data_IF_883174254411
#
_entry.id   IF_883174254411
#
_cell.length_a   1.000
_cell.length_b   1.000
_cell.length_c   1.000
_cell.angle_alpha   90.00
_cell.angle_beta   90.00
_cell.angle_gamma   90.00
#
_symmetry.space_group_name_H-M   'P 1'
#
loop_
_entity.id
_entity.type
_entity.pdbx_description
1 polymer ?
#
# COMPACT_ATOMS: atom_id res chain seq x y z
N UNK A 1 16.05 -8.19 9.04
CA UNK A 1 16.48 -9.30 9.25
C UNK A 1 17.72 -9.51 9.11
N UNK A 2 18.41 -8.62 8.19
CA UNK A 2 20.22 -9.15 8.06
C UNK A 2 21.43 -9.22 9.10
N UNK A 3 21.45 -7.73 10.34
CA UNK A 3 22.18 -8.06 11.25
C UNK A 3 21.93 -9.25 12.00
N UNK A 4 20.58 -9.33 12.91
CA UNK A 4 20.51 -10.54 13.36
C UNK A 4 21.15 -11.85 12.91
N UNK A 5 21.05 -12.54 11.41
CA UNK A 5 21.69 -13.18 10.71
C UNK A 5 22.94 -13.19 10.55
N UNK A 6 23.47 -11.81 10.45
CA UNK A 6 25.29 -11.94 10.64
C UNK A 6 25.56 -11.85 12.07
N UNK A 7 25.17 -11.55 12.92
CA UNK A 7 25.39 -11.93 14.39
C UNK A 7 25.70 -13.40 14.35
N UNK A 8 24.38 -14.57 13.79
CA UNK A 8 24.40 -15.98 13.87
C UNK A 8 25.28 -16.21 13.25
N UNK A 9 25.87 -15.69 11.87
CA UNK A 9 26.98 -16.09 10.93
C UNK A 9 28.11 -15.68 11.69
N UNK A 10 28.27 -15.51 13.08
CA UNK A 10 29.66 -14.52 13.42
C UNK A 10 30.37 -13.81 12.80
N UNK A 11 29.57 -12.88 11.28
CA UNK A 11 30.38 -12.12 10.68
C UNK A 11 30.86 -10.66 11.42
N UNK A 12 29.72 -10.74 12.42
CA UNK A 12 29.35 -9.51 13.68
C UNK A 12 29.71 -9.88 14.85
N UNK A 13 30.23 -9.09 15.92
CA UNK A 13 30.35 -9.89 17.10
C UNK A 13 28.95 -9.73 18.33
N UNK A 14 28.02 -8.56 17.81
CA UNK A 14 26.94 -8.08 18.74
C UNK A 14 25.75 -7.29 17.70
N UNK A 15 24.92 -7.41 18.12
CA UNK A 15 23.46 -6.99 17.18
C UNK A 15 23.97 -4.82 17.53
N UNK A 16 24.49 -4.60 16.93
CA UNK A 16 24.65 -2.75 17.33
C UNK A 16 23.49 -2.43 17.27
N UNK A 17 22.52 -2.62 16.78
CA UNK A 17 21.16 -1.80 17.05
C UNK A 17 20.67 -1.90 18.27
N UNK A 18 20.75 -2.91 18.97
CA UNK A 18 20.08 -3.10 20.15
C UNK A 18 20.11 -2.24 21.30
N UNK A 19 21.44 -2.22 21.47
CA UNK A 19 21.33 -1.04 22.31
C UNK A 19 21.74 0.75 22.07
N UNK A 20 21.26 0.71 20.74
CA UNK A 20 21.04 2.43 20.15
C UNK A 20 19.33 2.92 20.92
N UNK A 21 19.50 3.29 21.89
CA UNK A 21 18.52 4.25 22.44
C UNK A 21 18.37 5.55 21.52
N UNK A 22 17.42 5.52 20.58
CA UNK A 22 16.96 6.17 19.05
C UNK A 22 16.15 7.19 20.43
N UNK A 23 16.95 8.35 21.25
CA UNK A 23 16.61 9.79 21.11
C UNK A 23 15.96 10.78 20.75
N UNK A 24 14.44 9.78 20.02
CA UNK A 24 13.87 10.70 19.25
C UNK A 24 13.47 11.41 20.27
N UNK A 25 13.30 12.95 19.64
CA UNK A 25 12.81 14.07 20.71
C UNK A 25 10.96 13.70 20.13
N UNK A 26 10.78 12.72 21.72
CA UNK A 26 9.68 12.66 21.72
C UNK A 26 8.52 14.19 22.05
N UNK A 27 9.62 15.55 21.76
CA UNK A 27 9.04 16.63 21.36
C UNK A 27 8.01 16.31 20.67
N UNK A 28 6.89 15.98 20.59
CA UNK A 28 5.87 16.71 19.87
C UNK A 28 6.03 16.76 17.94
N UNK A 29 6.39 15.95 17.57
CA UNK A 29 5.85 16.15 16.24
C UNK A 29 4.06 16.26 16.48
N UNK A 30 3.82 16.79 17.20
CA UNK A 30 1.93 17.32 16.81
C UNK A 30 1.63 16.05 15.74
N UNK A 31 1.08 15.51 16.03
CA UNK A 31 0.74 14.08 15.16
C UNK A 31 0.33 14.71 14.32
N UNK A 32 0.81 14.93 12.71
CA UNK A 32 0.22 16.11 11.98
C UNK A 32 -0.60 15.10 11.72
N UNK A 33 -2.33 15.68 11.79
CA UNK A 33 -3.16 15.45 11.31
C UNK A 33 -3.50 15.07 9.99
N UNK A 34 -3.40 13.63 9.92
CA UNK A 34 -3.66 13.40 8.42
C UNK A 34 -4.78 13.43 7.88
N UNK A 35 -5.05 14.70 6.93
CA UNK A 35 -5.64 15.24 6.55
C UNK A 35 -6.67 14.67 5.08
N UNK A 36 -7.74 13.88 6.19
CA UNK A 36 -8.65 12.93 4.96
C UNK A 36 -9.89 14.04 4.15
N UNK A 37 -10.09 13.36 3.41
CA UNK A 37 -11.38 13.69 2.66
C UNK A 37 -12.84 13.37 2.93
N UNK A 38 -13.40 14.33 3.81
CA UNK A 38 -14.58 14.32 4.69
C UNK A 38 -15.78 13.70 3.50
N UNK A 39 -16.55 13.11 4.02
CA UNK A 39 -17.89 12.21 3.18
C UNK A 39 -18.31 13.23 2.28
N UNK A 40 -18.66 14.57 2.71
CA UNK A 40 -19.59 15.11 1.84
C UNK A 40 -18.57 15.95 0.90
N UNK A 41 -17.12 16.05 0.85
CA UNK A 41 -16.22 16.36 0.30
C UNK A 41 -15.90 15.22 -1.24
N UNK A 42 -15.71 13.81 -1.00
CA UNK A 42 -16.04 12.69 -1.81
C UNK A 42 -16.99 13.34 -3.24
N UNK A 43 -17.71 13.79 -3.17
CA UNK A 43 -18.95 14.16 -4.16
C UNK A 43 -18.19 15.11 -5.05
N UNK A 44 -17.72 16.20 -4.48
CA UNK A 44 -16.95 17.53 -5.49
C UNK A 44 -15.77 16.56 -6.00
N UNK A 45 -14.98 15.74 -5.28
CA UNK A 45 -13.73 14.91 -5.27
C UNK A 45 -13.94 14.44 -7.00
N UNK A 46 -14.68 13.40 -6.70
CA UNK A 46 -15.28 12.54 -7.90
C UNK A 46 -15.61 13.50 -9.25
N UNK A 47 -16.58 14.21 -8.99
CA UNK A 47 -16.95 15.04 -9.98
C UNK A 47 -16.17 15.91 -10.55
N UNK A 48 -14.76 16.36 -10.00
CA UNK A 48 -13.29 17.21 -10.53
C UNK A 48 -12.65 15.82 -11.12
N UNK A 49 -12.59 15.27 -10.59
CA UNK A 49 -12.12 13.52 -11.43
C UNK A 49 -12.72 13.61 -12.94
N UNK A 50 -13.73 13.23 -12.67
CA UNK A 50 -14.62 13.26 -13.73
C UNK A 50 -14.65 14.18 -15.20
N UNK A 51 -14.51 15.55 -14.65
CA UNK A 51 -14.74 16.34 -15.61
C UNK A 51 -12.68 16.04 -16.21
N UNK A 52 -11.80 15.80 -15.55
CA UNK A 52 -10.09 15.64 -15.82
C UNK A 52 -10.54 13.95 -16.50
N UNK A 53 -10.69 13.31 -16.39
CA UNK A 53 -11.27 11.95 -17.10
C UNK A 53 -11.74 10.91 -16.80
N UNK A 54 -12.74 10.38 -17.57
CA UNK A 54 -13.46 9.08 -16.77
C UNK A 54 -13.26 8.11 -16.34
N UNK A 55 -11.14 7.47 -17.14
CA UNK A 55 -11.29 6.63 -16.17
C UNK A 55 -10.67 6.51 -14.89
N UNK A 56 -10.23 8.17 -14.64
CA UNK A 56 -9.87 8.67 -12.99
C UNK A 56 -11.01 8.37 -12.41
N UNK A 57 -12.54 9.25 -12.73
CA UNK A 57 -13.45 9.27 -12.21
C UNK A 57 -13.74 7.79 -11.32
N UNK A 58 -13.89 6.42 -12.83
CA UNK A 58 -14.02 5.32 -12.09
C UNK A 58 -12.89 4.88 -11.37
N UNK A 59 -11.67 5.09 -11.59
CA UNK A 59 -10.39 4.03 -10.36
C UNK A 59 -10.61 4.80 -9.04
N UNK A 60 -10.68 5.96 -8.98
CA UNK A 60 -11.22 6.48 -7.59
C UNK A 60 -12.31 6.33 -7.25
N UNK A 61 -13.20 6.23 -7.67
CA UNK A 61 -14.91 5.52 -7.04
C UNK A 61 -14.53 4.63 -6.93
N UNK A 62 -14.02 3.48 -7.37
CA UNK A 62 -13.81 1.94 -6.97
C UNK A 62 -12.41 1.97 -5.56
N UNK A 63 -11.45 2.75 -5.84
CA UNK A 63 -10.81 2.63 -4.52
C UNK A 63 -11.62 3.17 -3.19
N UNK A 64 -12.17 4.30 -3.22
CA UNK A 64 -13.22 4.58 -2.10
C UNK A 64 -14.40 3.88 -1.97
N UNK A 65 -14.97 3.02 -2.79
CA UNK A 65 -15.70 1.90 -2.44
C UNK A 65 -15.03 0.49 -1.95
N UNK A 66 -13.86 -0.04 -2.26
CA UNK A 66 -13.50 -1.01 -2.01
C UNK A 66 -12.17 -0.89 -0.66
N UNK A 67 -11.69 0.51 -0.87
CA UNK A 67 -10.50 0.10 -0.13
C UNK A 67 -9.18 -0.38 -0.29
N UNK A 68 -8.83 -0.68 -1.16
CA UNK A 68 -8.13 -1.19 -1.68
C UNK A 68 -6.64 -0.56 -2.28
N UNK A 69 -5.51 -0.63 -1.28
CA UNK A 69 -4.33 -0.24 -1.65
C UNK A 69 -3.89 0.27 -3.50
N UNK A 70 -3.45 1.33 -3.61
CA UNK A 70 -3.28 1.51 -5.16
C UNK A 70 -2.40 0.23 -5.53
N UNK A 71 -1.53 0.54 -5.18
CA UNK A 71 -0.43 -1.32 -5.72
C UNK A 71 -1.53 -2.42 -6.28
N UNK A 72 -2.71 -3.07 -5.52
CA UNK A 72 -3.42 -3.81 -5.45
C UNK A 72 -4.03 -3.36 -6.76
N UNK A 73 -4.77 -2.21 -6.38
CA UNK A 73 -5.78 -1.47 -7.98
C UNK A 73 -5.24 -1.64 -8.73
N UNK A 74 -3.77 -1.49 -8.87
CA UNK A 74 -3.11 -1.55 -10.29
C UNK A 74 -2.50 -2.88 -11.04
N UNK A 75 -2.96 -3.33 -9.77
CA UNK A 75 -2.27 -5.45 -10.03
C UNK A 75 -3.86 -6.29 -10.72
N UNK A 76 -4.62 -5.43 -10.42
CA UNK A 76 -6.02 -6.03 -10.57
C UNK A 76 -6.22 -6.35 -12.24
N UNK A 77 -6.23 -7.81 -12.26
CA UNK A 77 -6.81 -8.54 -13.56
C UNK A 77 -8.09 -8.87 -13.88
N UNK A 78 -8.51 -9.19 -15.09
CA UNK A 78 -9.74 -9.33 -15.44
C UNK A 78 -10.07 -10.65 -14.87
N UNK A 79 -9.32 -11.74 -14.59
CA UNK A 79 -9.34 -13.06 -14.12
C UNK A 79 -10.09 -13.00 -12.93
N UNK A 80 -9.64 -11.83 -12.04
CA UNK A 80 -10.15 -11.95 -10.81
C UNK A 80 -11.45 -10.81 -10.59
N UNK A 81 -11.74 -10.36 -11.31
CA UNK A 81 -13.01 -9.90 -11.10
C UNK A 81 -14.41 -10.96 -11.56
N UNK A 82 -14.96 -10.82 -10.63
CA UNK A 82 -16.70 -12.02 -10.77
C UNK A 82 -17.51 -10.41 -10.52
N UNK A 83 -18.58 -10.55 -11.80
CA UNK A 83 -19.29 -9.20 -11.85
C UNK A 83 -20.76 -10.23 -11.60
N UNK A 84 -20.62 -11.66 -11.29
CA UNK A 84 -22.37 -11.81 -11.32
C UNK A 84 -21.80 -11.85 -9.44
N UNK A 85 -20.89 -12.44 -8.58
CA UNK A 85 -21.05 -12.27 -7.43
C UNK A 85 -20.52 -10.99 -6.57
N UNK A 86 -20.30 -10.22 -7.65
CA UNK A 86 -19.92 -8.77 -6.96
C UNK A 86 -18.35 -8.81 -5.99
N UNK A 87 -17.18 -9.93 -6.43
CA UNK A 87 -16.37 -10.13 -5.99
C UNK A 87 -14.79 -9.82 -6.10
N UNK A 88 -13.94 -9.47 -5.85
CA UNK A 88 -12.89 -8.84 -6.34
C UNK A 88 -11.83 -9.58 -5.26
N UNK A 89 -10.71 -10.51 -6.43
CA UNK A 89 -10.02 -11.14 -5.48
C UNK A 89 -8.46 -10.43 -5.52
N UNK A 90 -8.16 -9.98 -4.53
CA UNK A 90 -6.81 -9.87 -4.60
C UNK A 90 -5.41 -10.83 -4.28
N UNK A 91 -5.16 -10.67 -5.47
CA UNK A 91 -4.27 -12.02 -5.34
C UNK A 91 -2.42 -11.64 -5.47
N UNK A 92 -2.45 -9.85 -5.82
CA UNK A 92 -0.87 -9.44 -5.99
C UNK A 92 -1.33 -7.79 -5.98
N UNK A 93 0.46 -7.22 -6.05
CA UNK A 93 0.02 -5.95 -5.93
C UNK A 93 1.29 -5.31 -7.10
N UNK A 94 1.13 -3.99 -7.84
CA UNK A 94 1.80 -3.41 -8.49
C UNK A 94 3.23 -2.82 -7.92
N UNK A 95 4.62 -3.33 -8.12
CA UNK A 95 5.69 -2.73 -7.90
C UNK A 95 5.80 -1.81 -9.27
N UNK A 96 6.67 -0.23 -8.18
CA UNK A 96 6.49 0.89 -9.01
C UNK A 96 7.95 1.06 -9.64
N UNK A 97 8.89 0.03 -8.20
CA UNK A 97 10.15 0.43 -8.99
C UNK A 97 10.82 -1.24 -9.40
N UNK A 98 10.29 -2.14 -10.67
CA UNK A 98 10.56 -3.25 -10.78
C UNK A 98 11.66 -2.75 -11.36
N UNK A 99 12.67 -4.17 -11.02
CA UNK A 99 14.19 -4.21 -11.95
C UNK A 99 14.28 -4.67 -13.04
N UNK A 100 13.27 -5.83 -13.28
CA UNK A 100 12.49 -6.40 -14.35
C UNK A 100 11.19 -6.26 -14.74
N UNK A 101 10.31 -6.59 -16.25
CA UNK A 101 9.06 -6.86 -16.24
C UNK A 101 8.80 -8.08 -15.42
N UNK A 102 9.50 -9.43 -14.98
CA UNK A 102 9.27 -9.91 -14.10
C UNK A 102 8.56 -9.72 -12.35
N UNK A 103 9.31 -9.02 -12.24
CA UNK A 103 9.41 -8.04 -10.94
C UNK A 103 8.06 -7.18 -10.77
N UNK A 104 7.25 -6.72 -11.92
CA UNK A 104 6.13 -5.93 -11.70
C UNK A 104 5.07 -6.05 -11.02
N UNK A 105 4.74 -7.78 -11.06
CA UNK A 105 3.98 -8.01 -9.54
C UNK A 105 4.44 -8.79 -8.60
N UNK A 106 4.15 -8.21 -7.21
CA UNK A 106 4.34 -8.60 -6.20
C UNK A 106 3.45 -8.97 -5.32
N UNK A 107 3.52 -10.10 -4.62
CA UNK A 107 2.84 -10.52 -3.52
C UNK A 107 2.05 -9.30 -2.43
N UNK A 108 0.53 -9.25 -2.27
CA UNK A 108 -0.03 -8.21 -2.18
C UNK A 108 0.82 -8.57 -0.54
N UNK A 109 0.63 -7.32 0.34
CA UNK A 109 0.89 -7.23 1.61
C UNK A 109 0.26 -7.21 2.74
N UNK A 110 -0.81 -7.82 2.43
CA UNK A 110 -2.20 -8.59 3.32
C UNK A 110 -1.33 -9.62 3.79
N UNK A 111 -1.32 -10.05 5.10
CA UNK A 111 -1.14 -11.26 5.69
C UNK A 111 -1.53 -12.25 5.51
N UNK A 112 -1.56 -13.69 5.08
CA UNK A 112 -2.90 -14.56 5.10
C UNK A 112 -3.30 -15.01 6.11
N UNK A 113 -4.71 -13.89 6.12
CA UNK A 113 -6.03 -14.13 6.45
C UNK A 113 -6.41 -15.62 6.18
N UNK A 114 -6.20 -16.76 7.16
CA UNK A 114 -6.68 -17.51 7.40
C UNK A 114 -7.33 -18.11 8.20
#
# INVERSE_FOLDING_TARGET
MSIKRAVGLKKIQSNFCEEVVIRTPREKSEKVKVRFIDYEQITTFLSAAKKDNLLYHAFFCHLIQTGMRKGEAGALQWQQVDLSEQRINIVQTLDYAPETDADLFGDPQSYKSA
#
